data_IF_600478159532
#
_entry.id   IF_600478159532
#
_cell.length_a   1.000
_cell.length_b   1.000
_cell.length_c   1.000
_cell.angle_alpha   90.00
_cell.angle_beta   90.00
_cell.angle_gamma   90.00
#
_symmetry.space_group_name_H-M   'P 1'
#
loop_
_entity.id
_entity.type
_entity.pdbx_description
1 polymer ?
#
# COMPACT_ATOMS: atom_id res chain seq x y z
N UNK A 1 42.69 83.81 28.19
CA UNK A 1 42.77 82.89 27.22
C UNK A 1 42.44 81.38 28.07
N UNK A 2 42.40 80.76 26.80
CA UNK A 2 42.46 79.07 27.52
C UNK A 2 41.49 78.25 28.32
N UNK A 3 40.99 78.72 29.52
CA UNK A 3 39.97 77.90 30.18
C UNK A 3 38.67 77.93 29.50
N UNK A 4 38.14 79.27 29.63
CA UNK A 4 36.86 79.27 29.43
C UNK A 4 36.25 78.41 27.75
N UNK A 5 37.44 78.48 26.67
CA UNK A 5 37.21 78.38 25.59
C UNK A 5 37.15 75.99 25.76
N UNK A 6 38.14 75.65 26.55
CA UNK A 6 38.36 74.42 26.50
C UNK A 6 36.71 74.00 27.38
N UNK A 7 36.15 74.84 28.59
CA UNK A 7 34.57 74.20 29.08
C UNK A 7 33.87 74.21 28.13
N UNK A 8 33.39 75.30 27.25
CA UNK A 8 32.67 75.46 26.13
C UNK A 8 32.58 74.20 24.88
N UNK A 9 34.16 73.61 24.85
CA UNK A 9 34.50 72.41 24.16
C UNK A 9 34.19 70.97 24.54
N UNK A 10 34.03 71.03 25.74
CA UNK A 10 34.06 69.92 26.63
C UNK A 10 32.07 69.46 26.63
N UNK A 11 31.61 70.90 26.81
CA UNK A 11 30.21 70.89 27.10
C UNK A 11 29.82 70.51 25.96
N UNK A 12 29.98 70.69 24.38
CA UNK A 12 29.83 71.09 23.36
C UNK A 12 29.91 69.21 23.21
N UNK A 13 30.94 68.95 23.41
CA UNK A 13 31.28 67.30 22.90
C UNK A 13 30.20 66.27 24.02
N UNK A 14 30.44 66.99 25.25
CA UNK A 14 29.42 66.26 26.05
C UNK A 14 28.14 66.05 25.50
N UNK A 15 27.67 67.11 24.98
CA UNK A 15 25.97 67.80 24.91
C UNK A 15 25.87 66.62 22.95
N UNK A 16 27.09 66.24 22.48
CA UNK A 16 27.05 65.83 21.55
C UNK A 16 26.93 64.39 21.46
N UNK A 17 27.94 63.68 22.64
CA UNK A 17 27.48 62.35 23.35
C UNK A 17 26.47 61.92 23.56
N UNK A 18 25.25 62.86 23.88
CA UNK A 18 24.01 62.30 24.13
C UNK A 18 23.01 61.86 23.28
N UNK A 19 23.42 62.53 21.88
CA UNK A 19 22.67 62.10 20.97
C UNK A 19 23.50 60.63 19.95
N UNK A 20 23.22 59.29 20.51
CA UNK A 20 23.43 58.45 19.59
C UNK A 20 21.40 58.28 19.55
N UNK A 21 21.94 58.36 17.77
CA UNK A 21 20.52 57.31 17.71
C UNK A 21 20.95 56.27 18.07
N UNK A 22 19.74 55.67 19.20
CA UNK A 22 19.74 54.47 19.18
C UNK A 22 18.62 54.00 18.40
N UNK A 23 19.67 53.52 17.59
CA UNK A 23 19.09 52.73 16.25
C UNK A 23 17.93 51.60 16.84
N UNK A 24 17.10 51.70 16.65
CA UNK A 24 15.68 50.92 16.86
C UNK A 24 16.26 49.68 16.34
N UNK A 25 16.66 48.90 16.07
CA UNK A 25 16.84 47.44 15.32
C UNK A 25 15.72 47.12 15.72
N UNK A 26 14.63 47.30 15.03
CA UNK A 26 13.19 46.67 14.79
C UNK A 26 13.57 45.51 14.18
N UNK A 27 14.07 44.44 14.86
CA UNK A 27 14.33 43.02 14.16
C UNK A 27 12.77 42.49 14.39
N UNK A 28 12.14 42.61 13.29
CA UNK A 28 10.99 41.82 12.45
C UNK A 28 11.52 40.60 12.39
N UNK A 29 11.37 39.41 13.45
CA UNK A 29 11.42 38.20 13.32
C UNK A 29 9.69 37.74 12.78
N UNK A 30 9.77 37.98 11.24
CA UNK A 30 8.61 37.10 10.82
C UNK A 30 8.95 35.32 10.69
N UNK A 31 8.36 35.03 11.39
CA UNK A 31 8.12 33.38 11.76
C UNK A 31 6.97 33.33 10.88
N UNK A 32 7.19 32.63 9.55
CA UNK A 32 5.80 32.62 8.79
C UNK A 32 5.79 31.17 9.34
N UNK A 33 5.00 30.43 9.83
CA UNK A 33 4.65 29.19 9.42
C UNK A 33 4.50 27.96 8.44
N UNK A 34 5.41 27.52 7.97
CA UNK A 34 4.88 26.54 7.02
C UNK A 34 3.64 26.12 6.85
N UNK A 35 2.73 26.20 5.68
CA UNK A 35 1.43 25.64 5.97
C UNK A 35 2.07 23.65 6.07
N UNK A 36 1.10 23.89 7.48
CA UNK A 36 1.25 21.95 8.14
C UNK A 36 -0.05 21.35 6.86
N UNK A 37 0.49 21.29 5.61
CA UNK A 37 -0.40 19.85 4.93
C UNK A 37 -0.73 18.67 5.59
N UNK A 38 -2.06 18.48 6.12
CA UNK A 38 -1.88 17.28 6.76
C UNK A 38 -2.16 16.33 5.37
N UNK A 39 -0.70 15.20 5.43
CA UNK A 39 -0.49 14.36 4.95
C UNK A 39 -1.44 13.26 5.28
N UNK A 40 -2.77 13.23 4.69
CA UNK A 40 -3.83 12.54 4.88
C UNK A 40 -3.04 10.79 4.49
N UNK A 41 -2.43 9.75 5.38
CA UNK A 41 -2.64 9.09 4.39
C UNK A 41 -3.64 7.74 4.52
N UNK A 42 -4.18 8.38 3.47
CA UNK A 42 -5.32 7.25 2.41
C UNK A 42 -4.45 5.78 2.79
N UNK A 43 -4.83 4.85 3.27
CA UNK A 43 -4.72 3.48 3.32
C UNK A 43 -6.00 2.37 3.23
N UNK A 44 -5.59 2.20 1.84
CA UNK A 44 -6.58 1.01 1.46
C UNK A 44 -6.62 0.29 2.69
N UNK A 45 -7.61 -0.38 2.87
CA UNK A 45 -7.86 -1.54 4.39
C UNK A 45 -7.71 -2.85 3.07
N UNK A 46 -7.16 -3.76 3.93
CA UNK A 46 -6.69 -5.20 3.54
C UNK A 46 -7.88 -5.81 3.09
N UNK A 47 -8.35 -6.19 2.44
CA UNK A 47 -9.63 -7.47 1.86
C UNK A 47 -9.84 -8.63 2.70
N UNK A 48 -10.95 -8.69 3.72
CA UNK A 48 -11.04 -9.79 3.96
C UNK A 48 -11.54 -11.19 2.52
N UNK A 49 -11.13 -12.02 2.41
CA UNK A 49 -11.20 -13.04 1.41
C UNK A 49 -11.50 -14.56 2.29
N UNK A 50 -12.67 -14.92 1.59
CA UNK A 50 -13.30 -16.36 1.90
C UNK A 50 -13.75 -16.87 0.48
N UNK A 51 -12.96 -18.17 0.73
CA UNK A 51 -12.86 -19.32 -0.19
C UNK A 51 -13.74 -20.83 -0.10
N UNK A 52 -14.74 -21.01 -1.07
CA UNK A 52 -15.98 -21.57 -1.47
C UNK A 52 -15.51 -22.67 -2.12
N UNK A 53 -15.41 -23.69 -1.76
CA UNK A 53 -15.28 -24.94 -3.05
C UNK A 53 -16.34 -25.50 -3.86
N UNK A 54 -16.55 -25.47 -4.99
CA UNK A 54 -17.66 -25.50 -6.23
C UNK A 54 -17.29 -27.08 -6.31
N UNK A 55 -18.31 -27.81 -6.75
CA UNK A 55 -18.26 -29.23 -6.66
C UNK A 55 -17.96 -29.06 -8.56
N UNK A 56 -17.54 -30.55 -8.87
CA UNK A 56 -17.78 -30.43 -10.34
C UNK A 56 -19.08 -31.07 -10.97
N UNK A 57 -19.49 -29.88 -11.63
CA UNK A 57 -21.40 -30.45 -12.24
C UNK A 57 -20.96 -30.67 -13.58
N UNK A 58 -21.56 -31.68 -14.26
CA UNK A 58 -21.70 -31.77 -15.66
C UNK A 58 -20.37 -31.43 -16.66
N UNK A 59 -19.54 -32.19 -16.38
CA UNK A 59 -18.09 -31.96 -17.02
C UNK A 59 -17.36 -31.15 -16.69
N UNK A 60 -17.56 -29.92 -16.16
CA UNK A 60 -16.93 -28.89 -15.59
C UNK A 60 -16.05 -29.14 -14.42
N UNK A 61 -14.82 -29.14 -14.56
CA UNK A 61 -13.27 -29.24 -13.29
C UNK A 61 -13.91 -28.66 -11.98
N UNK A 62 -13.85 -29.11 -10.73
CA UNK A 62 -14.23 -28.78 -9.53
C UNK A 62 -13.22 -27.13 -9.38
N UNK A 63 -13.56 -25.82 -8.54
CA UNK A 63 -13.00 -24.64 -8.87
C UNK A 63 -13.07 -24.16 -7.36
N UNK A 64 -12.54 -23.25 -6.93
CA UNK A 64 -12.07 -22.40 -6.10
C UNK A 64 -12.69 -20.98 -6.42
N UNK A 65 -14.07 -20.59 -5.67
CA UNK A 65 -14.48 -19.44 -5.33
C UNK A 65 -13.75 -18.68 -4.56
N UNK A 66 -12.86 -17.44 -4.71
CA UNK A 66 -12.97 -16.48 -3.78
C UNK A 66 -13.40 -15.33 -3.55
N UNK A 67 -14.02 -14.93 -3.07
CA UNK A 67 -15.02 -13.76 -2.70
C UNK A 67 -14.48 -12.87 -1.45
N UNK A 68 -14.65 -11.82 -1.35
CA UNK A 68 -14.39 -10.90 -0.75
C UNK A 68 -15.26 -9.67 -0.73
N UNK A 69 -15.62 -8.71 0.62
CA UNK A 69 -16.37 -7.72 0.61
C UNK A 69 -15.46 -6.52 -0.45
N UNK A 70 -16.26 -5.31 -0.85
CA UNK A 70 -15.71 -4.70 -1.26
C UNK A 70 -15.25 -3.46 -0.30
N UNK A 71 -14.26 -3.08 -1.02
CA UNK A 71 -13.39 -1.98 0.35
C UNK A 71 -13.59 -0.65 -0.51
N UNK A 72 -13.84 0.09 0.19
CA UNK A 72 -14.12 1.74 0.46
C UNK A 72 -13.11 2.23 -0.27
N UNK A 73 -13.40 3.16 -1.71
CA UNK A 73 -11.94 3.39 -2.63
C UNK A 73 -11.33 2.50 -3.24
N UNK A 74 -11.23 1.79 -3.12
CA UNK A 74 -11.20 0.71 -4.25
C UNK A 74 -11.25 0.88 -5.47
N UNK A 75 -10.94 0.63 -6.55
CA UNK A 75 -11.21 0.86 -7.76
C UNK A 75 -10.95 -0.36 -8.70
N UNK A 76 -10.02 -1.14 -8.27
CA UNK A 76 -10.22 -2.59 -8.84
C UNK A 76 -9.11 -3.56 -7.55
N UNK A 77 -9.10 -4.79 -7.99
CA UNK A 77 -8.38 -5.68 -7.33
C UNK A 77 -7.35 -6.33 -8.22
N UNK A 78 -6.61 -7.03 -7.48
CA UNK A 78 -5.22 -7.58 -8.14
C UNK A 78 -5.26 -8.77 -7.30
N UNK A 79 -5.53 -10.42 -7.92
CA UNK A 79 -5.30 -11.61 -6.93
C UNK A 79 -3.84 -12.22 -7.65
N UNK A 80 -3.28 -12.65 -6.67
CA UNK A 80 -1.84 -13.30 -6.59
C UNK A 80 -2.44 -14.71 -6.22
N UNK A 81 -1.49 -15.88 -7.03
CA UNK A 81 -1.28 -16.96 -6.49
C UNK A 81 0.32 -17.04 -5.80
N UNK A 82 0.82 -17.66 -4.98
CA UNK A 82 2.02 -17.95 -4.09
C UNK A 82 2.33 -19.22 -3.78
N UNK A 83 3.03 -19.49 -4.33
CA UNK A 83 3.20 -21.32 -3.87
C UNK A 83 3.83 -20.97 -2.50
N UNK A 84 3.16 -21.78 -1.44
CA UNK A 84 4.11 -21.64 0.10
C UNK A 84 5.27 -22.51 -0.03
N UNK A 85 5.40 -23.27 -1.03
CA UNK A 85 6.80 -24.15 -0.28
C UNK A 85 8.00 -23.54 -0.61
N UNK A 86 7.94 -22.74 -1.80
CA UNK A 86 9.03 -21.58 -2.50
C UNK A 86 9.13 -20.46 -2.40
N UNK A 87 7.44 -19.62 -1.84
CA UNK A 87 7.34 -18.33 -2.20
C UNK A 87 6.87 -17.40 -3.77
N UNK A 88 7.09 -18.71 -4.74
CA UNK A 88 6.97 -18.07 -6.19
C UNK A 88 5.27 -17.45 -6.27
N UNK A 89 5.40 -15.87 -6.62
CA UNK A 89 4.31 -15.78 -6.48
C UNK A 89 4.05 -15.31 -7.99
N UNK A 90 2.46 -15.65 -8.51
CA UNK A 90 1.90 -14.96 -10.11
C UNK A 90 0.78 -14.62 -9.90
N UNK A 91 0.71 -13.14 -10.52
CA UNK A 91 -0.24 -12.30 -10.72
C UNK A 91 -1.48 -13.32 -11.22
N UNK A 92 -2.95 -13.37 -10.76
CA UNK A 92 -3.88 -14.87 -11.25
C UNK A 92 -4.71 -13.54 -12.58
N UNK A 93 -5.21 -12.59 -12.01
CA UNK A 93 -5.54 -11.39 -12.40
C UNK A 93 -5.58 -9.92 -11.85
N UNK A 94 -5.91 -9.15 -12.81
CA UNK A 94 -4.86 -7.80 -12.34
C UNK A 94 -6.41 -6.94 -13.13
N UNK A 95 -7.16 -5.73 -12.20
CA UNK A 95 -7.94 -5.05 -12.65
C UNK A 95 -9.42 -5.44 -12.49
N UNK A 96 -9.63 -6.53 -11.87
CA UNK A 96 -10.77 -7.20 -11.69
C UNK A 96 -12.16 -6.23 -10.80
N UNK A 97 -12.69 -6.00 -10.97
CA UNK A 97 -13.80 -4.94 -10.80
C UNK A 97 -15.02 -5.77 -9.81
N UNK A 98 -15.08 -6.68 -10.05
CA UNK A 98 -15.92 -8.32 -8.84
C UNK A 98 -15.24 -8.16 -7.62
N UNK A 99 -15.80 -8.69 -6.65
CA UNK A 99 -15.62 -8.83 -5.58
C UNK A 99 -15.82 -10.16 -5.50
N UNK A 100 -15.69 -11.18 -6.39
CA UNK A 100 -15.63 -12.07 -6.62
C UNK A 100 -14.67 -12.73 -7.91
N UNK A 101 -13.84 -14.03 -7.63
CA UNK A 101 -12.92 -14.98 -8.62
C UNK A 101 -12.91 -16.22 -8.87
N UNK A 102 -13.39 -16.96 -9.86
CA UNK A 102 -13.29 -18.24 -9.44
C UNK A 102 -11.91 -18.76 -10.41
N UNK A 103 -11.38 -19.94 -9.10
CA UNK A 103 -9.83 -20.06 -9.75
C UNK A 103 -10.20 -21.34 -10.56
N UNK A 104 -9.83 -21.72 -11.81
CA UNK A 104 -10.50 -22.84 -13.04
C UNK A 104 -9.67 -23.25 -12.96
N UNK A 105 -9.34 -24.61 -13.57
CA UNK A 105 -8.07 -25.91 -13.97
C UNK A 105 -7.73 -24.46 -14.91
N UNK A 106 -8.19 -23.66 -15.91
CA UNK A 106 -7.70 -22.87 -16.68
C UNK A 106 -6.63 -21.67 -16.30
N UNK A 107 -7.15 -20.88 -15.18
CA UNK A 107 -6.60 -20.51 -14.74
C UNK A 107 -5.16 -21.15 -14.15
N UNK A 108 -5.69 -22.13 -13.65
CA UNK A 108 -4.24 -22.92 -12.99
C UNK A 108 -3.07 -22.62 -14.75
N UNK A 109 -3.39 -23.08 -15.26
CA UNK A 109 -2.64 -23.40 -17.30
C UNK A 109 -2.34 -22.08 -17.27
N UNK A 110 -2.73 -21.07 -17.08
CA UNK A 110 -1.74 -19.63 -16.98
C UNK A 110 -1.11 -19.18 -16.28
N UNK A 111 -1.10 -20.31 -14.91
CA UNK A 111 0.13 -20.11 -14.08
C UNK A 111 1.86 -20.57 -14.33
N UNK A 112 2.28 -19.89 -13.89
CA UNK A 112 3.66 -20.50 -14.32
C UNK A 112 3.80 -22.02 -13.69
N UNK A 113 4.57 -22.50 -14.72
CA UNK A 113 5.14 -23.89 -14.52
C UNK A 113 5.25 -24.55 -12.86
N UNK A 114 5.99 -23.51 -12.08
CA UNK A 114 6.46 -23.39 -10.73
C UNK A 114 5.13 -23.37 -9.68
N UNK A 115 3.91 -22.42 -9.83
CA UNK A 115 2.96 -22.37 -8.97
C UNK A 115 2.21 -23.77 -9.55
N UNK A 116 2.02 -24.21 -10.80
CA UNK A 116 1.23 -25.39 -11.23
C UNK A 116 1.92 -27.13 -10.88
N UNK A 117 3.50 -26.94 -10.78
CA UNK A 117 4.20 -28.17 -10.03
C UNK A 117 3.79 -28.26 -8.71
N UNK A 118 3.69 -27.28 -7.98
CA UNK A 118 3.88 -27.06 -6.30
C UNK A 118 2.68 -27.79 -6.38
N UNK A 119 1.31 -27.68 -6.77
CA UNK A 119 0.02 -27.93 -6.88
C UNK A 119 -0.10 -29.72 -7.26
N UNK A 120 0.66 -29.72 -7.86
CA UNK A 120 1.01 -31.29 -8.88
C UNK A 120 1.56 -32.07 -7.41
N UNK A 121 2.60 -31.57 -6.91
CA UNK A 121 3.47 -32.21 -5.66
C UNK A 121 2.39 -32.20 -4.67
N UNK A 122 1.66 -32.30 -4.65
CA UNK A 122 0.76 -32.45 -3.36
C UNK A 122 0.74 -30.95 -2.66
N UNK A 123 1.88 -29.73 -2.87
CA UNK A 123 1.95 -28.73 -2.16
C UNK A 123 0.38 -27.80 -2.02
N UNK A 124 0.81 -26.82 -1.26
CA UNK A 124 -0.78 -25.54 -1.42
C UNK A 124 -0.34 -24.24 -2.25
N UNK A 125 -1.03 -23.67 -2.73
CA UNK A 125 -1.17 -22.38 -3.32
C UNK A 125 -1.80 -21.30 -2.33
N UNK A 126 -0.88 -20.44 -2.15
CA UNK A 126 -1.95 -19.36 -1.78
C UNK A 126 -2.49 -18.23 -2.53
N UNK A 127 -3.67 -17.98 -2.21
CA UNK A 127 -4.64 -16.97 -3.06
C UNK A 127 -4.52 -15.41 -2.01
N UNK A 128 -4.29 -14.46 -2.57
CA UNK A 128 -3.95 -13.45 -1.91
C UNK A 128 -4.55 -12.23 -2.91
N UNK A 129 -5.58 -11.24 -2.24
CA UNK A 129 -6.34 -10.47 -2.99
C UNK A 129 -5.95 -9.14 -2.65
N UNK A 130 -5.54 -7.87 -3.32
CA UNK A 130 -4.81 -6.55 -3.26
C UNK A 130 -5.82 -5.61 -3.75
N UNK A 131 -6.44 -4.90 -3.22
CA UNK A 131 -7.42 -4.12 -3.10
C UNK A 131 -6.38 -2.52 -4.07
N UNK A 132 -6.25 -1.97 -4.77
CA UNK A 132 -5.61 -1.13 -5.99
C UNK A 132 -6.76 0.08 -6.26
N UNK A 133 -6.15 1.16 -6.48
CA UNK A 133 -6.67 2.60 -6.28
C UNK A 133 -5.51 2.90 -7.64
N UNK A 134 -5.78 4.34 -8.29
CA UNK A 134 -4.67 4.90 -9.04
C UNK A 134 -3.21 5.54 -8.46
N UNK A 135 -3.54 5.41 -6.95
CA UNK A 135 -2.20 6.06 -6.26
C UNK A 135 -1.93 5.13 -4.87
N UNK A 136 -2.55 4.34 -4.85
CA UNK A 136 -2.31 3.17 -3.46
C UNK A 136 -3.05 2.07 -3.71
N UNK A 137 -2.22 0.83 -3.05
CA UNK A 137 -2.51 -0.28 -3.20
C UNK A 137 -2.48 -0.98 -1.47
N UNK A 138 -3.52 -1.69 -1.48
CA UNK A 138 -3.68 -2.00 0.40
C UNK A 138 -2.56 -3.25 0.09
N UNK A 139 -2.00 -3.84 1.40
CA UNK A 139 -1.66 -4.69 1.97
C UNK A 139 -2.47 -6.22 1.24
N UNK A 140 -1.97 -7.46 1.33
CA UNK A 140 -2.29 -8.21 0.94
C UNK A 140 -3.58 -9.12 1.84
N UNK A 141 -4.71 -9.59 1.21
CA UNK A 141 -5.40 -10.36 1.89
C UNK A 141 -5.17 -11.02 2.98
N UNK A 142 -5.96 -11.88 4.18
CA UNK A 142 -5.52 -13.37 4.25
C UNK A 142 -5.71 -14.27 3.47
N UNK A 143 -4.66 -15.01 3.67
CA UNK A 143 -3.86 -16.33 2.95
C UNK A 143 -5.36 -17.39 2.86
N UNK A 144 -5.51 -17.40 1.28
CA UNK A 144 -6.37 -18.71 0.85
C UNK A 144 -5.85 -19.57 0.48
N UNK A 145 -5.76 -20.63 1.24
CA UNK A 145 -4.57 -21.76 0.60
C UNK A 145 -5.80 -23.08 -0.28
N UNK A 146 -5.65 -22.63 -1.25
CA UNK A 146 -6.47 -24.26 -2.33
C UNK A 146 -5.41 -24.90 -2.86
N UNK A 147 -6.06 -25.94 -3.12
CA UNK A 147 -5.09 -27.20 -3.44
C UNK A 147 -5.98 -28.47 -4.38
N UNK A 148 -5.17 -29.01 -5.10
CA UNK A 148 -6.18 -29.84 -6.57
C UNK A 148 -6.85 -30.85 -5.61
N UNK A 149 -8.14 -30.63 -6.33
CA UNK A 149 -9.57 -31.04 -5.64
C UNK A 149 -9.33 -33.10 -5.72
N UNK A 150 -8.62 -33.62 -6.97
CA UNK A 150 -8.06 -34.90 -6.95
C UNK A 150 -7.24 -34.99 -8.26
N UNK A 151 -6.24 -35.79 -8.07
CA UNK A 151 -5.53 -36.18 -9.36
C UNK A 151 -6.06 -38.02 -10.01
N UNK A 152 -7.60 -38.53 -9.87
CA UNK A 152 -7.74 -39.12 -10.02
C UNK A 152 -7.79 -38.98 -12.02
N UNK A 153 -7.14 -39.96 -12.27
CA UNK A 153 -7.27 -40.73 -13.70
C UNK A 153 -6.54 -39.50 -14.50
N UNK A 154 -5.67 -38.72 -14.57
CA UNK A 154 -4.67 -38.35 -15.63
C UNK A 154 -5.24 -36.83 -16.50
N UNK A 155 -6.56 -36.21 -16.07
CA UNK A 155 -6.82 -35.11 -15.99
C UNK A 155 -7.17 -34.22 -14.41
N UNK A 156 -6.17 -32.93 -14.79
CA UNK A 156 -6.39 -32.43 -13.42
C UNK A 156 -8.08 -31.79 -12.90
N UNK A 157 -8.17 -32.18 -11.99
CA UNK A 157 -9.41 -32.83 -11.39
C UNK A 157 -10.10 -31.02 -10.51
N UNK A 158 -9.86 -30.22 -10.86
CA UNK A 158 -10.24 -29.03 -10.81
C UNK A 158 -9.06 -29.05 -9.24
N UNK A 159 -9.73 -27.33 -9.10
CA UNK A 159 -9.11 -26.84 -7.49
C UNK A 159 -10.53 -26.96 -6.59
N UNK A 160 -9.95 -26.86 -5.27
CA UNK A 160 -10.38 -26.37 -3.89
C UNK A 160 -9.82 -25.80 -3.10
N UNK A 161 -10.85 -25.21 -2.39
CA UNK A 161 -10.12 -24.65 -0.59
C UNK A 161 -9.51 -25.54 0.18
N UNK A 162 -8.68 -25.16 0.69
CA UNK A 162 -8.13 -25.77 1.93
C UNK A 162 -8.64 -25.87 3.03
N UNK A 163 -9.57 -26.27 3.73
CA UNK A 163 -10.47 -26.25 4.56
C UNK A 163 -9.66 -27.14 5.75
#
# INVERSE_FOLDING_TARGET
MSRRRAVVAVAAALALALTVPTAAAAAWRASTSAPAFSLSTSALAAPVTTCTSKPAVLGLSSYAQISWSPITDATSYTVTATNSANGAAQVVATGVTATTIDITGSVLTSLLASVVRALLDGGTVVITVTAVTQKWTSPPSNEQPVVLSSLVGGLLGGVKCQN
#
